data_IF_300791005998
#
_entry.id   IF_300791005998
#
_cell.length_a   1.000
_cell.length_b   1.000
_cell.length_c   1.000
_cell.angle_alpha   90.00
_cell.angle_beta   90.00
_cell.angle_gamma   90.00
#
_symmetry.space_group_name_H-M   'P 1'
#
loop_
_entity.id
_entity.type
_entity.pdbx_description
1 polymer ?
#
# COMPACT_ATOMS: atom_id res chain seq x y z
N UNK A 1 -9.47 -63.99 18.67
CA UNK A 1 -9.11 -63.53 17.59
C UNK A 1 -9.41 -61.78 17.63
N UNK A 2 -8.20 -60.32 17.87
CA UNK A 2 -8.61 -59.80 18.40
C UNK A 2 -8.75 -58.64 17.49
N UNK A 3 -9.98 -57.63 17.30
CA UNK A 3 -10.03 -56.47 16.50
C UNK A 3 -9.13 -55.25 16.81
N UNK A 4 -8.38 -55.06 16.01
CA UNK A 4 -7.18 -54.51 16.20
C UNK A 4 -7.85 -52.27 15.46
N UNK A 5 -8.50 -51.67 15.54
CA UNK A 5 -8.45 -50.15 15.81
C UNK A 5 -7.55 -49.69 15.32
N UNK A 6 -7.55 -49.32 14.22
CA UNK A 6 -6.19 -47.91 13.77
C UNK A 6 -6.84 -46.89 14.06
N UNK A 7 -6.84 -45.76 14.52
CA UNK A 7 -6.72 -44.38 15.19
C UNK A 7 -5.72 -43.80 14.16
N UNK A 8 -6.99 -42.78 13.10
CA UNK A 8 -6.10 -41.94 12.11
C UNK A 8 -6.05 -40.82 13.25
N UNK A 9 -5.11 -40.58 13.47
CA UNK A 9 -4.52 -39.28 13.72
C UNK A 9 -4.61 -38.32 12.87
N UNK A 10 -5.58 -37.04 12.62
CA UNK A 10 -5.30 -35.93 12.26
C UNK A 10 -3.99 -34.99 12.79
N UNK A 11 -2.92 -34.77 11.39
CA UNK A 11 -2.30 -33.51 12.42
C UNK A 11 -2.74 -32.03 12.20
N UNK A 12 -2.62 -31.87 13.40
CA UNK A 12 -2.87 -30.84 13.79
C UNK A 12 -2.10 -29.66 13.13
N UNK A 13 -2.79 -28.84 11.77
CA UNK A 13 -1.73 -27.63 11.36
C UNK A 13 -1.98 -26.41 12.64
N UNK A 14 -0.96 -26.49 13.08
CA UNK A 14 -1.16 -25.30 14.17
C UNK A 14 0.30 -24.90 14.20
N UNK A 15 1.51 -25.06 13.82
CA UNK A 15 2.83 -25.01 13.70
C UNK A 15 3.14 -23.94 12.49
N UNK A 16 2.40 -23.13 11.45
CA UNK A 16 3.36 -22.29 10.58
C UNK A 16 2.85 -20.91 10.59
N UNK A 17 2.79 -20.46 11.56
CA UNK A 17 1.91 -18.66 11.93
C UNK A 17 3.13 -18.10 12.65
N UNK A 18 4.34 -18.53 12.95
CA UNK A 18 5.21 -17.72 13.89
C UNK A 18 6.32 -17.41 13.45
N UNK A 19 7.03 -17.60 12.27
CA UNK A 19 8.16 -16.94 12.40
C UNK A 19 8.20 -15.95 11.50
N UNK A 20 7.57 -14.74 10.84
CA UNK A 20 7.67 -13.71 10.62
C UNK A 20 7.74 -12.37 11.66
N UNK A 21 8.15 -12.97 12.82
CA UNK A 21 8.76 -11.58 14.03
C UNK A 21 9.98 -12.04 14.49
N UNK A 22 11.66 -11.32 14.17
CA UNK A 22 12.19 -11.36 15.30
C UNK A 22 13.12 -10.74 14.39
N UNK A 23 13.45 -9.17 14.39
CA UNK A 23 14.69 -8.80 13.82
C UNK A 23 14.68 -6.85 13.80
N UNK A 24 13.44 -6.36 14.30
CA UNK A 24 13.17 -5.12 14.32
C UNK A 24 13.98 -4.66 15.45
N UNK A 25 14.68 -3.27 15.34
CA UNK A 25 14.79 -2.31 17.03
C UNK A 25 14.34 -1.87 17.38
N UNK A 26 14.12 -1.92 18.93
CA UNK A 26 13.23 -1.97 20.04
C UNK A 26 13.13 -0.44 20.50
N UNK A 27 13.41 0.65 19.53
CA UNK A 27 13.48 1.94 20.30
C UNK A 27 12.59 2.81 19.02
N UNK A 28 11.45 2.15 18.05
CA UNK A 28 10.99 2.93 17.57
C UNK A 28 9.26 3.56 18.19
N UNK A 29 9.29 4.45 18.32
CA UNK A 29 7.71 4.98 18.39
C UNK A 29 6.77 4.15 17.20
N UNK A 30 6.02 3.41 18.03
CA UNK A 30 4.97 2.64 17.04
C UNK A 30 3.61 3.28 16.93
N UNK A 31 3.72 3.87 15.86
CA UNK A 31 2.26 4.50 15.46
C UNK A 31 1.75 3.40 14.95
N UNK A 32 0.21 3.48 15.93
CA UNK A 32 -0.32 2.84 15.41
C UNK A 32 -2.21 2.97 15.72
N UNK A 33 -3.32 2.44 15.06
CA UNK A 33 -4.75 2.69 14.86
C UNK A 33 -4.40 4.25 14.21
N UNK A 34 -5.79 4.58 14.94
CA UNK A 34 -6.59 5.88 13.74
C UNK A 34 -5.66 7.18 14.39
N UNK A 35 -5.23 7.28 15.92
CA UNK A 35 -4.33 8.26 15.98
C UNK A 35 -2.94 8.39 15.93
N UNK A 36 -2.39 6.94 15.65
CA UNK A 36 -0.64 7.11 14.87
C UNK A 36 -1.22 7.48 13.55
N UNK A 37 -2.30 6.95 12.92
CA UNK A 37 -2.27 7.69 11.03
C UNK A 37 -2.74 9.06 11.02
N UNK A 38 -3.31 9.58 11.85
CA UNK A 38 -3.22 11.08 12.03
C UNK A 38 -2.47 12.02 12.53
N UNK A 39 -1.54 11.32 13.48
CA UNK A 39 -0.03 11.78 13.49
C UNK A 39 0.95 12.13 12.12
N UNK A 40 0.83 10.86 11.87
CA UNK A 40 2.02 10.55 10.70
C UNK A 40 1.15 11.36 9.53
N UNK A 41 -0.29 11.67 9.31
CA UNK A 41 -0.14 12.49 8.51
C UNK A 41 -0.67 13.64 8.65
N UNK A 42 -0.38 14.32 9.66
CA UNK A 42 0.17 15.74 10.05
C UNK A 42 1.33 15.85 9.87
N UNK A 43 2.60 15.08 10.17
CA UNK A 43 3.91 15.33 9.99
C UNK A 43 4.00 15.18 8.13
N UNK A 44 3.81 14.15 7.98
CA UNK A 44 3.67 14.02 6.73
C UNK A 44 3.24 15.37 5.91
N UNK A 45 1.74 16.18 5.72
CA UNK A 45 1.75 17.10 5.29
C UNK A 45 2.55 18.48 5.75
N UNK A 46 2.71 18.60 6.90
CA UNK A 46 3.92 19.64 7.48
C UNK A 46 5.45 19.56 6.42
N UNK A 47 5.66 18.51 6.76
CA UNK A 47 7.40 17.78 6.04
C UNK A 47 7.55 17.17 4.99
N UNK A 48 6.43 16.74 4.58
CA UNK A 48 6.61 16.33 3.07
C UNK A 48 6.82 14.16 3.44
N UNK A 49 7.42 13.87 4.93
CA UNK A 49 8.24 12.64 5.07
C UNK A 49 6.97 12.08 6.25
N UNK A 50 7.13 10.71 5.76
CA UNK A 50 6.14 9.78 6.52
C UNK A 50 6.87 8.87 7.95
N UNK A 51 6.57 9.10 9.38
CA UNK A 51 7.13 8.45 10.27
C UNK A 51 6.37 6.68 9.63
N UNK A 52 5.24 6.40 9.59
CA UNK A 52 4.95 4.96 9.23
C UNK A 52 5.81 4.57 8.03
N UNK A 53 5.84 5.12 7.15
CA UNK A 53 6.55 4.39 5.81
C UNK A 53 8.21 4.54 6.53
N UNK A 54 8.52 4.93 7.00
CA UNK A 54 10.59 5.02 7.71
C UNK A 54 9.81 3.77 8.72
N UNK A 55 8.97 3.49 9.42
CA UNK A 55 9.39 2.65 10.53
C UNK A 55 8.76 1.14 9.35
N UNK A 56 8.02 1.19 8.64
CA UNK A 56 7.69 -0.33 7.55
C UNK A 56 9.39 0.07 6.87
N UNK A 57 9.80 0.66 6.50
CA UNK A 57 11.03 0.53 5.74
C UNK A 57 12.29 -0.33 6.57
N UNK A 58 11.87 0.37 8.18
CA UNK A 58 13.52 -0.15 9.04
C UNK A 58 12.90 -1.68 8.84
N UNK A 59 11.52 -1.86 9.61
CA UNK A 59 11.12 -3.20 9.90
C UNK A 59 11.16 -4.55 8.98
N UNK A 60 11.45 -4.02 7.44
CA UNK A 60 11.52 -4.62 6.29
C UNK A 60 12.93 -5.00 5.78
N UNK A 61 13.75 -4.41 6.93
CA UNK A 61 15.06 -3.76 6.14
C UNK A 61 15.04 -3.20 4.39
N UNK A 62 14.08 -1.92 3.57
CA UNK A 62 14.11 -1.53 3.09
C UNK A 62 14.81 -0.38 3.00
N UNK A 63 14.66 0.45 1.98
CA UNK A 63 15.13 1.52 1.20
C UNK A 63 13.32 2.50 2.06
N UNK A 64 13.68 3.70 2.59
CA UNK A 64 12.56 4.86 2.62
C UNK A 64 12.05 4.64 1.01
N UNK A 65 10.97 5.12 0.99
CA UNK A 65 10.05 5.12 -0.24
C UNK A 65 9.13 6.63 0.20
N UNK A 66 9.75 7.68 -0.21
CA UNK A 66 8.92 8.74 -0.74
C UNK A 66 7.30 8.65 -0.23
N UNK A 67 6.59 9.49 -0.04
CA UNK A 67 5.07 9.49 0.49
C UNK A 67 4.66 10.30 0.24
N UNK A 68 3.74 10.89 -0.47
CA UNK A 68 2.47 11.58 -0.90
C UNK A 68 1.25 11.60 -0.49
N UNK A 69 0.70 12.55 -0.33
CA UNK A 69 -1.15 12.84 0.12
C UNK A 69 -1.44 13.06 -0.52
N UNK A 70 -2.52 11.99 -1.03
CA UNK A 70 -3.65 11.93 -2.13
C UNK A 70 -4.99 12.59 -1.75
N UNK A 71 -5.53 13.46 -2.21
CA UNK A 71 -6.79 14.49 -1.74
C UNK A 71 -7.45 13.67 -2.98
N UNK A 72 -8.76 12.99 -2.31
CA UNK A 72 -10.27 12.72 -3.67
C UNK A 72 -11.03 12.41 -3.20
N UNK A 73 -12.21 12.97 -3.96
CA UNK A 73 -13.49 12.88 -3.74
C UNK A 73 -14.26 11.87 -3.37
N UNK A 74 -14.84 11.21 -2.11
CA UNK A 74 -15.76 10.15 -1.80
C UNK A 74 -16.76 10.03 -3.05
N UNK A 75 -16.23 8.64 -3.64
CA UNK A 75 -17.26 8.03 -4.39
C UNK A 75 -18.70 8.36 -3.78
N UNK A 76 -19.14 7.99 -2.94
CA UNK A 76 -20.56 7.74 -2.43
C UNK A 76 -20.90 8.93 -1.85
N UNK A 77 -20.12 9.64 -0.92
CA UNK A 77 -20.29 11.19 -0.13
C UNK A 77 -20.46 12.31 -0.65
N UNK A 78 -19.32 12.37 -1.78
CA UNK A 78 -18.76 13.65 -2.04
C UNK A 78 -17.81 14.22 -1.02
N UNK A 79 -17.84 13.51 0.07
CA UNK A 79 -17.16 14.36 0.71
C UNK A 79 -15.46 13.95 0.63
N UNK A 80 -14.43 15.37 0.81
CA UNK A 80 -13.18 15.18 0.54
C UNK A 80 -12.29 14.18 1.51
N UNK A 81 -11.62 13.14 0.85
CA UNK A 81 -10.38 11.83 1.79
C UNK A 81 -9.42 12.25 1.04
N UNK A 82 -8.51 12.20 2.17
CA UNK A 82 -6.76 11.96 2.19
C UNK A 82 -6.27 10.74 2.75
N UNK A 83 -5.35 10.46 1.82
CA UNK A 83 -4.32 8.84 2.25
C UNK A 83 -2.98 9.51 2.17
N UNK A 84 -2.24 9.25 2.90
CA UNK A 84 -0.97 8.82 2.74
C UNK A 84 -0.42 7.66 1.67
N UNK A 85 0.62 8.02 0.53
CA UNK A 85 0.63 6.66 -0.01
C UNK A 85 2.14 6.88 -0.27
N UNK A 86 2.96 5.53 -0.08
CA UNK A 86 4.53 5.85 -1.12
C UNK A 86 4.33 5.52 -2.68
N UNK A 87 5.22 6.72 -3.30
CA UNK A 87 4.94 6.81 -4.40
C UNK A 87 6.24 6.30 -5.41
N UNK A 88 5.99 6.03 -6.86
CA UNK A 88 7.29 6.30 -7.61
C UNK A 88 6.98 7.15 -8.70
N UNK A 89 8.36 7.44 -8.88
CA UNK A 89 8.17 8.05 -10.32
C UNK A 89 8.75 7.69 -11.49
N UNK A 90 7.35 7.81 -13.04
CA UNK A 90 7.94 6.54 -13.74
C UNK A 90 7.16 7.54 -14.85
N UNK A 91 8.56 7.89 -16.15
CA UNK A 91 7.96 8.89 -17.25
C UNK A 91 7.16 10.20 -16.53
N UNK A 92 7.51 10.59 -15.35
CA UNK A 92 7.44 12.01 -15.20
C UNK A 92 5.90 11.86 -14.13
N UNK A 93 5.31 10.99 -14.56
CA UNK A 93 4.47 10.93 -13.33
C UNK A 93 4.41 10.11 -12.18
N UNK A 94 3.36 10.54 -11.17
CA UNK A 94 3.64 9.96 -10.08
C UNK A 94 2.62 8.70 -10.26
N UNK A 95 3.16 7.51 -9.35
CA UNK A 95 2.73 5.95 -9.61
C UNK A 95 2.31 5.74 -8.36
N UNK A 96 0.93 5.18 -7.43
CA UNK A 96 0.66 4.89 -6.28
C UNK A 96 0.51 3.42 -6.20
N UNK A 97 0.40 2.25 -5.38
CA UNK A 97 -0.13 0.67 -5.20
C UNK A 97 -1.29 0.67 -4.79
N UNK A 98 -1.95 0.08 -4.87
CA UNK A 98 -3.43 0.03 -4.07
C UNK A 98 -3.48 -1.50 -3.40
N UNK A 99 -2.54 -1.27 -2.29
CA UNK A 99 -1.61 -2.62 -1.98
C UNK A 99 -2.94 -2.88 -0.87
N UNK A 100 -3.58 -2.36 -0.30
CA UNK A 100 -4.85 -1.97 0.96
C UNK A 100 -3.86 -3.08 2.37
N UNK A 101 -2.65 -3.08 2.28
CA UNK A 101 -1.81 -4.03 3.00
C UNK A 101 -1.80 -4.83 2.68
N UNK A 102 -1.96 -5.79 1.27
CA UNK A 102 -2.02 -7.09 0.62
C UNK A 102 -3.38 -7.13 1.66
N UNK A 103 -4.18 -6.65 1.35
CA UNK A 103 -5.70 -7.03 1.66
C UNK A 103 -6.69 -7.73 0.26
N UNK A 104 -7.59 -8.27 0.68
CA UNK A 104 -8.50 -9.18 -0.97
C UNK A 104 -8.75 -7.78 -1.22
N UNK A 105 -9.53 -6.91 -0.69
CA UNK A 105 -9.98 -5.92 -1.78
C UNK A 105 -9.48 -4.62 -2.05
N UNK A 106 -9.99 -3.71 -3.45
CA UNK A 106 -9.20 -2.65 -3.36
C UNK A 106 -9.09 -1.24 -2.20
N UNK A 107 -8.12 -0.50 -1.79
CA UNK A 107 -8.81 0.58 -1.37
C UNK A 107 -9.55 1.47 -1.16
N UNK A 108 -10.79 2.05 -0.15
CA UNK A 108 -11.54 2.99 -0.86
C UNK A 108 -10.92 3.87 -1.66
N UNK A 109 -9.91 4.77 -1.93
CA UNK A 109 -9.33 5.98 -2.50
C UNK A 109 -9.47 5.19 -3.93
N UNK A 110 -9.14 4.22 -4.40
CA UNK A 110 -9.46 3.32 -5.47
C UNK A 110 -10.62 3.61 -6.22
N UNK A 111 -11.52 3.26 -5.42
CA UNK A 111 -13.17 3.49 -5.97
C UNK A 111 -12.94 4.95 -5.85
N UNK A 112 -12.44 5.91 -5.20
CA UNK A 112 -12.72 7.36 -5.49
C UNK A 112 -12.47 7.56 -7.11
N UNK A 113 -10.97 7.54 -7.13
CA UNK A 113 -10.15 7.74 -8.49
C UNK A 113 -10.71 6.99 -9.58
N UNK A 114 -11.41 5.97 -9.73
CA UNK A 114 -12.27 5.53 -10.54
C UNK A 114 -13.92 6.31 -10.71
N UNK A 115 -13.79 6.58 -9.48
CA UNK A 115 -15.34 7.55 -9.88
C UNK A 115 -15.02 9.19 -9.91
N UNK A 116 -14.10 9.82 -9.97
CA UNK A 116 -13.86 11.03 -10.32
C UNK A 116 -11.98 11.10 -10.85
N UNK A 117 -11.27 11.51 -11.65
CA UNK A 117 -10.09 11.34 -11.97
C UNK A 117 -9.64 12.60 -11.39
N UNK A 118 -10.40 13.87 -11.39
CA UNK A 118 -9.92 14.69 -10.64
C UNK A 118 -9.05 14.63 -9.06
N UNK A 119 -8.02 14.98 -9.20
CA UNK A 119 -7.70 14.55 -7.84
C UNK A 119 -6.28 15.83 -7.39
N UNK A 120 -5.73 16.32 -6.04
CA UNK A 120 -5.00 16.91 -5.94
C UNK A 120 -3.75 16.26 -4.90
N UNK A 121 -2.76 16.11 -5.14
CA UNK A 121 -1.30 15.78 -4.51
C UNK A 121 -0.69 16.65 -3.49
N UNK A 122 -0.42 16.31 -2.42
CA UNK A 122 0.80 16.87 -1.59
C UNK A 122 2.28 16.16 -1.25
N UNK A 123 3.09 16.76 -2.02
CA UNK A 123 4.80 15.93 -2.35
C UNK A 123 5.54 17.30 -2.00
N UNK A 124 6.26 16.73 -0.93
CA UNK A 124 7.75 17.38 -0.13
C UNK A 124 7.03 19.11 0.35
N UNK A 125 6.17 19.22 0.66
CA UNK A 125 5.51 20.33 0.94
C UNK A 125 4.60 21.23 0.05
N UNK A 126 4.05 21.05 -1.27
CA UNK A 126 3.84 21.54 -2.12
C UNK A 126 2.66 20.85 -2.54
N UNK A 127 0.93 21.52 -2.69
CA UNK A 127 -0.06 21.14 -3.84
C UNK A 127 -0.06 21.23 -5.02
N UNK A 128 -0.24 19.91 -5.96
CA UNK A 128 -0.45 19.90 -7.19
C UNK A 128 -1.80 19.42 -7.43
N UNK A 129 -2.37 19.76 -8.47
CA UNK A 129 -3.51 19.43 -9.31
C UNK A 129 -2.55 18.34 -10.32
N UNK A 130 -3.87 17.04 -10.22
CA UNK A 130 -2.98 15.80 -10.73
C UNK A 130 -4.72 15.10 -11.56
N UNK A 131 -4.15 14.53 -12.79
CA UNK A 131 -5.40 13.39 -13.31
C UNK A 131 -5.15 12.07 -12.72
N UNK A 132 -5.93 11.83 -12.11
CA UNK A 132 -5.58 10.31 -12.01
C UNK A 132 -6.28 9.32 -12.49
N UNK A 133 -5.44 8.17 -12.80
CA UNK A 133 -6.49 7.00 -13.44
C UNK A 133 -5.66 5.72 -12.90
N UNK A 134 -6.45 4.44 -13.03
CA UNK A 134 -6.23 2.96 -12.68
C UNK A 134 -5.67 2.88 -13.99
N UNK A 135 -4.36 2.03 -13.67
CA UNK A 135 -3.94 1.70 -15.46
C UNK A 135 -4.38 0.04 -15.61
N UNK A 136 -4.54 -0.20 -16.89
CA UNK A 136 -5.12 -1.72 -17.43
C UNK A 136 -3.98 -1.93 -18.52
N UNK A 137 -5.17 -3.12 -18.63
CA UNK A 137 -4.32 -3.62 -20.25
C UNK A 137 -2.69 -3.50 -19.99
N UNK A 138 -1.79 -3.19 -21.50
CA UNK A 138 -0.53 -3.03 -21.76
C UNK A 138 0.04 -2.03 -20.64
N UNK A 139 -0.71 -1.06 -20.66
CA UNK A 139 -0.27 -0.19 -19.76
C UNK A 139 0.40 -0.78 -18.41
N UNK A 140 -0.97 -1.21 -17.89
CA UNK A 140 -0.30 -1.86 -16.19
C UNK A 140 0.90 -2.99 -16.85
N UNK A 141 0.78 -3.64 -17.31
CA UNK A 141 1.80 -4.76 -17.59
C UNK A 141 2.99 -3.72 -17.14
N UNK A 142 3.24 -2.73 -18.54
CA UNK A 142 4.48 -1.67 -19.01
C UNK A 142 4.61 -1.56 -17.27
N UNK A 143 3.91 -0.86 -16.55
CA UNK A 143 4.00 -0.53 -15.85
C UNK A 143 4.35 -0.90 -14.75
N UNK A 144 3.55 -2.29 -14.49
CA UNK A 144 4.09 -3.47 -13.07
C UNK A 144 6.01 -3.86 -13.72
N UNK A 145 6.18 -4.01 -14.92
CA UNK A 145 7.62 -4.25 -14.96
C UNK A 145 8.66 -3.01 -14.32
N UNK A 146 8.09 -1.56 -14.93
CA UNK A 146 8.94 -0.89 -14.48
C UNK A 146 8.86 -0.67 -12.94
N UNK A 147 7.76 -0.67 -12.30
CA UNK A 147 7.49 -0.98 -10.87
C UNK A 147 8.46 -2.13 -10.01
N UNK A 148 8.22 -3.73 -10.68
CA UNK A 148 8.94 -4.58 -9.56
C UNK A 148 10.79 -4.27 -9.93
N UNK A 149 11.37 -3.99 -11.33
CA UNK A 149 12.49 -3.46 -11.13
C UNK A 149 12.70 -2.40 -10.31
N UNK A 150 11.83 -1.43 -10.24
CA UNK A 150 12.49 -0.49 -9.26
C UNK A 150 12.19 -1.25 -7.64
N UNK A 151 11.35 -1.84 -7.16
CA UNK A 151 11.15 -2.60 -5.96
C UNK A 151 10.32 -3.75 -6.07
N UNK A 152 11.27 -5.03 -5.61
CA UNK A 152 10.22 -6.62 -5.72
C UNK A 152 9.05 -5.91 -4.50
N UNK A 153 8.90 -5.27 -4.07
CA UNK A 153 7.46 -5.45 -3.00
C UNK A 153 6.59 -5.19 -3.76
N UNK A 154 7.08 -5.17 -5.37
CA UNK A 154 5.65 -4.23 -6.11
C UNK A 154 5.05 -6.60 -6.76
N UNK A 155 5.74 -6.90 -6.83
CA UNK A 155 5.19 -8.59 -7.28
C UNK A 155 4.87 -9.13 -5.40
N UNK A 156 5.66 -8.73 -4.73
CA UNK A 156 5.47 -9.51 -3.37
C UNK A 156 3.79 -9.01 -3.03
N UNK A 157 2.64 -7.57 -3.08
CA UNK A 157 2.00 -6.85 -2.63
C UNK A 157 1.15 -7.69 -3.80
N UNK A 158 1.82 -7.83 -5.03
CA UNK A 158 0.60 -8.81 -6.33
C UNK A 158 0.43 -10.66 -5.71
N UNK A 159 1.39 -10.59 -5.36
CA UNK A 159 1.09 -12.43 -4.34
C UNK A 159 0.41 -12.30 -3.16
N UNK A 160 0.44 -11.09 -2.36
CA UNK A 160 -0.27 -10.95 -0.85
C UNK A 160 -1.92 -10.25 -1.47
N UNK A 161 -2.22 -10.03 -2.70
CA UNK A 161 -3.49 -9.52 -2.94
C UNK A 161 -3.92 -10.31 -4.18
N UNK A 162 -3.57 -11.58 -4.62
CA UNK A 162 -4.28 -12.33 -4.99
C UNK A 162 -5.22 -13.09 -4.48
N UNK A 163 -6.34 -13.47 -5.25
CA UNK A 163 -6.60 -13.17 -6.73
C UNK A 163 -6.84 -12.22 -7.57
N UNK A 164 -6.64 -10.68 -6.49
CA UNK A 164 -6.84 -9.83 -7.27
C UNK A 164 -5.57 -9.14 -7.90
N UNK A 165 -6.00 -8.12 -8.60
CA UNK A 165 -4.30 -8.06 -9.62
C UNK A 165 -4.36 -5.96 -8.64
N UNK A 166 -2.97 -5.75 -8.35
CA UNK A 166 -2.61 -5.02 -7.72
C UNK A 166 -2.72 -3.95 -8.38
N UNK A 167 -3.86 -2.71 -8.00
CA UNK A 167 -4.17 -1.56 -8.72
C UNK A 167 -2.89 -0.89 -8.89
N UNK A 168 -2.59 -0.01 -10.12
CA UNK A 168 -1.50 1.16 -9.98
C UNK A 168 -2.26 2.44 -10.86
N UNK A 169 -2.04 2.61 -9.76
CA UNK A 169 -2.60 4.44 -10.12
C UNK A 169 -1.65 5.18 -10.38
N UNK A 170 -1.88 6.17 -11.79
CA UNK A 170 -1.41 6.62 -12.17
C UNK A 170 -1.75 8.54 -11.91
N UNK A 171 -1.18 9.28 -11.52
CA UNK A 171 -1.52 10.47 -10.90
C UNK A 171 -0.59 11.53 -11.76
N UNK A 172 -0.76 12.31 -13.10
CA UNK A 172 -0.09 13.08 -13.71
C UNK A 172 -0.92 14.32 -13.57
N UNK A 173 0.41 15.42 -13.42
CA UNK A 173 0.30 17.09 -12.90
C UNK A 173 -0.30 17.58 -14.69
N UNK A 174 -1.19 18.19 -13.79
CA UNK A 174 -1.90 19.00 -14.89
C UNK A 174 -2.03 20.53 -14.84
#
# INVERSE_FOLDING_TARGET
PSSGSTDHERPTSTAEKEEFSSGGNRHMIILRGKTGLAIDTFVLWLTGYSLMTKQYALANGTGYQPTLLLYTKGAKTGAQRRCGLPYFMVDGCYVVRGSNGGGPTDPHWCHNVRGDSEAKIRVKGRTKHVHAHVSTGEERVALFEKLDRMSRSTSQYQQMCAPRELPLVVLREV
#
